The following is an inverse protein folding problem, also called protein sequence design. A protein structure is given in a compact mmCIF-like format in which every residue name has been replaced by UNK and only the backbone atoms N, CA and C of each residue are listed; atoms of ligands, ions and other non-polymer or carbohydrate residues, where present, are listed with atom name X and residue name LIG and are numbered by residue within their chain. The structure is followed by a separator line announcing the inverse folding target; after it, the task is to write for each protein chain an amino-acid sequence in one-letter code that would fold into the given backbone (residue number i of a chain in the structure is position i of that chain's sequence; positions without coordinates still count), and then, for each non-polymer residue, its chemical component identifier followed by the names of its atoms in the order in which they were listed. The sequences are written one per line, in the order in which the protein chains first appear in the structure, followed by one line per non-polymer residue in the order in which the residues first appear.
data_IF_853106359071
#
_entry.id   IF_853106359071
#
_cell.length_a   1.000
_cell.length_b   1.000
_cell.length_c   1.000
_cell.angle_alpha   90.00
_cell.angle_beta   90.00
_cell.angle_gamma   90.00
#
_symmetry.space_group_name_H-M   'P 1'
#
loop_
_entity.id
_entity.type
_entity.pdbx_description
1 polymer ?
#
# COMPACT_ATOMS: atom_id res chain seq x y z
N UNK A 1 -48.63 -35.11 -9.18
CA UNK A 1 -47.57 -35.43 -8.81
C UNK A 1 -46.39 -36.14 -9.81
N UNK A 2 -45.52 -35.44 -10.48
CA UNK A 2 -45.05 -35.84 -11.87
C UNK A 2 -43.85 -35.10 -11.70
N UNK A 3 -43.00 -36.48 -11.54
CA UNK A 3 -41.35 -35.45 -11.95
C UNK A 3 -41.14 -34.83 -12.42
N UNK A 4 -40.61 -33.47 -12.38
CA UNK A 4 -40.01 -32.28 -13.47
C UNK A 4 -38.47 -32.25 -13.27
N UNK A 5 -37.99 -33.62 -13.53
CA UNK A 5 -36.04 -33.71 -13.56
C UNK A 5 -36.55 -34.23 -15.07
N UNK A 6 -35.93 -33.02 -16.04
CA UNK A 6 -35.52 -33.13 -17.62
C UNK A 6 -34.61 -32.54 -17.94
N UNK A 7 -33.72 -32.08 -17.23
CA UNK A 7 -32.56 -31.17 -17.43
C UNK A 7 -31.73 -31.79 -18.90
N UNK A 8 -32.17 -31.21 -19.99
CA UNK A 8 -31.37 -31.52 -21.11
C UNK A 8 -30.01 -30.04 -20.90
N UNK A 9 -28.87 -31.23 -19.95
CA UNK A 9 -27.65 -30.40 -20.06
C UNK A 9 -27.14 -30.25 -20.82
N UNK A 10 -26.78 -29.29 -21.46
CA UNK A 10 -26.03 -28.39 -22.74
C UNK A 10 -24.18 -29.01 -22.52
N UNK A 11 -23.74 -29.40 -23.28
CA UNK A 11 -22.50 -29.98 -22.74
C UNK A 11 -21.72 -29.04 -23.74
N UNK A 12 -20.20 -28.46 -23.40
CA UNK A 12 -19.53 -27.74 -24.66
C UNK A 12 -19.00 -28.75 -25.40
N UNK A 13 -19.13 -29.09 -26.92
CA UNK A 13 -18.35 -29.63 -27.60
C UNK A 13 -19.41 -30.37 -28.41
N UNK A 14 -20.49 -30.42 -28.08
CA UNK A 14 -21.37 -30.92 -29.16
C UNK A 14 -22.20 -29.89 -30.36
N UNK A 15 -20.89 -29.34 -31.14
CA UNK A 15 -21.61 -28.87 -32.55
C UNK A 15 -22.28 -30.12 -33.53
N UNK A 16 -23.23 -30.29 -33.02
CA UNK A 16 -24.22 -30.92 -34.24
C UNK A 16 -24.43 -32.18 -33.86
N UNK A 17 -24.47 -33.22 -32.53
CA UNK A 17 -24.86 -34.05 -32.28
C UNK A 17 -25.34 -34.42 -30.84
N UNK A 18 -26.69 -34.40 -30.94
CA UNK A 18 -27.16 -34.20 -29.27
C UNK A 18 -27.48 -35.67 -28.71
N UNK A 19 -27.20 -36.55 -29.05
CA UNK A 19 -28.07 -38.48 -28.98
C UNK A 19 -26.33 -38.94 -27.98
N UNK A 20 -25.59 -38.26 -28.37
CA UNK A 20 -24.31 -39.53 -27.55
C UNK A 20 -24.82 -39.17 -26.02
N UNK A 21 -25.07 -40.13 -25.43
CA UNK A 21 -24.63 -40.84 -23.99
C UNK A 21 -22.85 -40.80 -23.36
N UNK A 22 -22.77 -40.10 -22.49
CA UNK A 22 -21.43 -40.13 -21.95
C UNK A 22 -21.98 -40.71 -20.54
N UNK A 23 -21.54 -41.77 -20.58
CA UNK A 23 -21.32 -42.61 -19.50
C UNK A 23 -19.84 -41.31 -18.51
N UNK A 24 -20.23 -40.88 -17.18
CA UNK A 24 -19.26 -40.06 -16.67
C UNK A 24 -18.58 -41.08 -15.15
N UNK A 25 -17.37 -40.96 -15.28
CA UNK A 25 -16.73 -42.40 -14.15
C UNK A 25 -16.66 -41.12 -13.02
N UNK A 26 -17.19 -42.14 -11.63
CA UNK A 26 -17.21 -41.08 -10.50
C UNK A 26 -16.19 -40.20 -9.90
N UNK A 27 -14.39 -40.50 -10.51
CA UNK A 27 -13.63 -39.63 -10.77
C UNK A 27 -13.64 -38.30 -11.07
N UNK A 28 -14.61 -37.91 -12.09
CA UNK A 28 -14.88 -36.89 -12.44
C UNK A 28 -15.73 -36.18 -11.85
N UNK A 29 -16.74 -36.57 -11.11
CA UNK A 29 -17.57 -35.77 -10.56
C UNK A 29 -17.17 -35.35 -9.11
N UNK A 30 -16.36 -33.67 -9.25
CA UNK A 30 -16.45 -33.14 -7.89
C UNK A 30 -17.48 -32.22 -8.52
N UNK A 31 -19.00 -31.75 -7.84
CA UNK A 31 -19.72 -31.31 -8.16
C UNK A 31 -19.59 -30.45 -6.62
N UNK A 32 -19.59 -28.87 -6.82
CA UNK A 32 -19.71 -28.13 -5.68
C UNK A 32 -21.10 -27.29 -6.73
N UNK A 33 -22.08 -27.53 -6.35
CA UNK A 33 -23.24 -26.82 -6.75
C UNK A 33 -23.18 -25.04 -6.53
N UNK A 34 -23.08 -24.03 -7.13
CA UNK A 34 -23.11 -22.68 -7.14
C UNK A 34 -21.24 -21.99 -7.14
N UNK A 35 -20.81 -21.36 -7.79
CA UNK A 35 -19.91 -20.49 -8.05
C UNK A 35 -18.50 -20.34 -7.23
N UNK A 36 -18.11 -21.98 -7.18
CA UNK A 36 -16.82 -21.92 -6.22
C UNK A 36 -15.74 -22.96 -6.91
N UNK A 37 -14.84 -22.31 -7.87
CA UNK A 37 -13.89 -22.53 -8.52
C UNK A 37 -12.59 -21.49 -9.05
N UNK A 38 -13.21 -20.51 -9.49
CA UNK A 38 -11.87 -19.41 -10.03
C UNK A 38 -11.31 -18.60 -8.00
N UNK A 39 -11.32 -19.14 -7.37
CA UNK A 39 -11.38 -18.60 -6.15
C UNK A 39 -9.97 -18.72 -5.79
N UNK A 40 -9.19 -19.97 -6.22
CA UNK A 40 -7.55 -20.51 -5.94
C UNK A 40 -6.45 -19.61 -6.69
N UNK A 41 -6.67 -18.85 -7.44
CA UNK A 41 -5.68 -18.57 -8.51
C UNK A 41 -5.31 -16.67 -7.92
N UNK A 42 -6.08 -15.96 -7.62
CA UNK A 42 -5.89 -14.73 -7.16
C UNK A 42 -6.68 -13.94 -5.98
N UNK A 43 -6.13 -14.01 -4.65
CA UNK A 43 -6.95 -13.61 -3.33
C UNK A 43 -7.49 -12.31 -3.52
N UNK A 44 -6.75 -11.45 -3.88
CA UNK A 44 -7.20 -10.33 -4.60
C UNK A 44 -8.76 -9.63 -5.02
N UNK A 45 -8.66 -11.05 -6.03
CA UNK A 45 -10.16 -10.91 -6.20
C UNK A 45 -11.62 -11.48 -5.45
N UNK A 46 -11.45 -11.63 -4.57
CA UNK A 46 -12.42 -12.23 -3.51
C UNK A 46 -13.27 -11.50 -3.16
N UNK A 47 -14.69 -11.53 -3.41
CA UNK A 47 -15.64 -10.82 -3.28
C UNK A 47 -16.01 -9.77 -4.41
N UNK A 48 -15.18 -9.96 -5.49
CA UNK A 48 -15.54 -8.99 -6.89
C UNK A 48 -16.17 -9.45 -8.09
N UNK A 49 -17.24 -8.87 -8.30
CA UNK A 49 -17.94 -9.35 -9.70
C UNK A 49 -17.26 -9.42 -10.98
N UNK A 50 -16.88 -10.28 -11.51
CA UNK A 50 -16.05 -10.08 -12.20
C UNK A 50 -16.62 -10.57 -13.60
N UNK A 51 -17.07 -9.39 -14.69
CA UNK A 51 -18.19 -9.83 -15.96
C UNK A 51 -17.48 -10.88 -16.81
N UNK A 52 -18.08 -11.71 -17.55
CA UNK A 52 -18.07 -12.63 -17.74
C UNK A 52 -17.41 -12.07 -19.86
N UNK A 53 -18.12 -11.12 -20.08
CA UNK A 53 -18.00 -10.74 -20.87
C UNK A 53 -16.51 -9.67 -21.66
N UNK A 54 -15.95 -10.60 -21.63
CA UNK A 54 -14.41 -9.36 -22.11
C UNK A 54 -13.68 -9.22 -23.49
N UNK A 55 -14.31 -9.34 -24.50
CA UNK A 55 -14.21 -9.16 -26.05
C UNK A 55 -15.81 -8.72 -26.47
N UNK A 56 -15.57 -7.83 -27.63
CA UNK A 56 -16.09 -7.50 -28.66
C UNK A 56 -17.05 -6.10 -27.80
N UNK A 57 -18.08 -5.55 -28.77
CA UNK A 57 -19.43 -4.49 -27.88
C UNK A 57 -19.63 -4.79 -26.86
N UNK A 58 -19.37 -4.51 -25.30
CA UNK A 58 -19.75 -4.61 -24.58
C UNK A 58 -21.28 -3.32 -23.90
N UNK A 59 -22.27 -4.22 -23.82
CA UNK A 59 -23.17 -3.25 -23.59
C UNK A 59 -22.95 -2.45 -22.57
N UNK A 60 -24.18 -1.05 -21.99
CA UNK A 60 -23.89 -0.24 -21.11
C UNK A 60 -23.74 -1.01 -19.89
N UNK A 61 -24.40 -1.90 -19.23
CA UNK A 61 -24.43 -2.53 -18.02
C UNK A 61 -23.13 -3.23 -18.09
N UNK A 62 -22.51 -4.32 -18.92
CA UNK A 62 -21.53 -4.96 -18.58
C UNK A 62 -20.24 -3.93 -18.39
N UNK A 63 -20.41 -2.47 -19.20
CA UNK A 63 -19.47 -1.53 -19.02
C UNK A 63 -19.02 -1.24 -17.32
N UNK A 64 -20.23 -0.90 -16.94
CA UNK A 64 -20.67 -0.46 -15.76
C UNK A 64 -20.05 -1.41 -14.30
N UNK A 65 -20.50 -2.42 -14.74
CA UNK A 65 -19.93 -3.59 -14.10
C UNK A 65 -18.57 -4.03 -14.14
N UNK A 66 -17.51 -3.64 -15.30
CA UNK A 66 -16.43 -3.57 -15.48
C UNK A 66 -15.46 -2.12 -15.06
N UNK A 67 -16.32 -1.18 -14.67
CA UNK A 67 -15.87 -0.17 -14.14
C UNK A 67 -16.20 -0.19 -12.43
N UNK A 68 -16.89 -0.63 -11.96
CA UNK A 68 -17.21 -0.91 -10.34
C UNK A 68 -16.09 -2.23 -9.82
N UNK A 69 -15.97 -3.42 -11.18
CA UNK A 69 -14.38 -3.91 -10.50
C UNK A 69 -13.38 -3.42 -10.64
N UNK A 70 -12.75 -2.67 -11.67
CA UNK A 70 -11.59 -2.13 -11.87
C UNK A 70 -11.33 -0.91 -10.52
N UNK A 71 -12.43 -0.07 -9.93
CA UNK A 71 -12.25 0.73 -9.31
C UNK A 71 -12.43 -0.17 -7.86
N UNK A 72 -12.87 -1.49 -7.44
CA UNK A 72 -12.69 -2.21 -5.87
C UNK A 72 -11.40 -2.30 -6.38
N UNK A 73 -10.96 -2.84 -7.64
CA UNK A 73 -9.05 -3.57 -7.99
C UNK A 73 -8.06 -2.68 -7.42
N UNK A 74 -8.54 -1.32 -7.70
CA UNK A 74 -7.75 -0.48 -7.56
C UNK A 74 -7.50 0.32 -6.20
N UNK A 75 -8.98 0.64 -5.51
CA UNK A 75 -9.15 0.59 -4.00
C UNK A 75 -8.10 -0.41 -3.59
N UNK A 76 -7.69 -1.58 -3.97
CA UNK A 76 -7.23 -3.17 -3.20
C UNK A 76 -5.81 -2.33 -3.35
N UNK A 77 -5.26 -1.60 -4.23
CA UNK A 77 -3.92 -1.12 -4.19
C UNK A 77 -3.43 -1.96 -5.79
N UNK A 78 -4.13 -2.22 -6.57
CA UNK A 78 -3.61 -2.89 -8.07
C UNK A 78 -3.46 -1.20 -9.00
N UNK A 79 -2.46 -0.87 -8.97
CA UNK A 79 -2.07 0.11 -9.76
C UNK A 79 -1.08 0.03 -10.90
N UNK A 80 -0.90 -1.48 -11.11
CA UNK A 80 -0.27 -1.75 -12.72
C UNK A 80 -1.60 -2.19 -13.80
N UNK A 81 -1.40 -1.29 -14.96
CA UNK A 81 -2.69 -1.88 -15.83
C UNK A 81 -2.45 -3.39 -16.53
N UNK A 82 -0.61 -4.07 -16.20
CA UNK A 82 -0.40 -5.01 -16.26
C UNK A 82 -0.81 -6.16 -16.05
N UNK A 83 -0.76 -6.09 -14.26
CA UNK A 83 -1.87 -6.78 -13.22
C UNK A 83 -2.83 -7.08 -13.53
N UNK A 84 -3.35 -5.95 -14.05
CA UNK A 84 -5.03 -5.70 -13.82
C UNK A 84 -5.71 -6.81 -15.57
N UNK A 85 -5.00 -6.49 -16.49
CA UNK A 85 -4.75 -7.38 -17.47
C UNK A 85 -4.84 -8.80 -17.10
N UNK A 86 -3.55 -9.10 -16.41
CA UNK A 86 -3.29 -10.54 -15.91
C UNK A 86 -4.55 -10.90 -14.42
N UNK A 87 -4.84 -9.99 -13.63
CA UNK A 87 -5.99 -10.22 -12.86
C UNK A 87 -7.50 -10.44 -13.52
N UNK A 88 -7.98 -9.77 -14.51
CA UNK A 88 -8.89 -9.97 -15.33
C UNK A 88 -8.97 -10.74 -16.41
N UNK A 89 -8.25 -10.71 -17.19
CA UNK A 89 -7.80 -11.37 -18.71
C UNK A 89 -8.85 -10.58 -19.64
N UNK A 90 -8.53 -8.95 -19.56
CA UNK A 90 -9.28 -8.01 -20.66
C UNK A 90 -7.77 -7.73 -21.17
N UNK A 91 -7.97 -7.42 -22.27
CA UNK A 91 -6.62 -6.44 -23.35
C UNK A 91 -6.29 -5.54 -22.33
N UNK A 92 -5.21 -5.31 -22.89
CA UNK A 92 -3.97 -3.91 -22.24
C UNK A 92 -4.78 -2.88 -22.30
N UNK A 93 -5.17 -2.59 -23.70
CA UNK A 93 -6.12 -1.23 -24.26
C UNK A 93 -7.39 -0.80 -23.36
N UNK A 94 -8.05 -2.36 -23.43
CA UNK A 94 -9.45 -1.67 -22.51
C UNK A 94 -9.23 -1.85 -20.97
N UNK A 95 -8.29 -2.57 -20.49
CA UNK A 95 -7.90 -2.11 -19.12
C UNK A 95 -7.27 -0.74 -18.99
N UNK A 96 -6.75 -0.30 -19.66
CA UNK A 96 -6.20 1.39 -19.47
C UNK A 96 -7.68 2.40 -19.91
N UNK A 97 -8.22 2.17 -20.71
CA UNK A 97 -9.43 2.75 -20.94
C UNK A 97 -10.37 2.91 -19.81
N UNK A 98 -10.72 1.39 -18.97
CA UNK A 98 -11.53 1.79 -17.60
C UNK A 98 -10.76 2.43 -16.46
N UNK A 99 -9.37 1.88 -16.17
CA UNK A 99 -8.92 2.34 -15.40
C UNK A 99 -8.70 4.54 -15.56
N UNK A 100 -8.75 4.82 -16.95
CA UNK A 100 -8.98 6.27 -17.05
C UNK A 100 -10.38 6.56 -16.32
N UNK A 101 -11.48 6.16 -17.30
CA UNK A 101 -12.27 6.22 -16.77
C UNK A 101 -12.89 6.58 -15.71
N UNK A 102 -12.58 5.34 -14.59
CA UNK A 102 -12.41 5.38 -13.25
C UNK A 102 -11.85 6.81 -12.50
N UNK A 103 -10.69 7.17 -12.81
CA UNK A 103 -9.89 8.01 -12.31
C UNK A 103 -10.45 9.54 -12.38
N UNK A 104 -11.10 9.30 -13.62
CA UNK A 104 -12.32 10.43 -14.12
C UNK A 104 -13.60 10.86 -13.11
N UNK A 105 -13.63 9.35 -13.62
CA UNK A 105 -14.87 9.90 -12.08
C UNK A 105 -14.42 9.97 -10.74
N UNK A 106 -13.22 9.83 -10.56
CA UNK A 106 -13.32 10.01 -9.01
C UNK A 106 -12.60 11.33 -8.90
N UNK A 107 -12.15 12.28 -10.12
CA UNK A 107 -11.48 13.27 -10.04
C UNK A 107 -12.99 14.65 -10.30
N UNK A 108 -13.93 14.21 -10.76
CA UNK A 108 -14.83 14.66 -10.96
C UNK A 108 -15.76 14.49 -9.73
N UNK A 109 -15.75 13.00 -9.27
CA UNK A 109 -16.60 13.27 -7.75
C UNK A 109 -16.35 13.95 -6.51
N UNK A 110 -15.55 14.77 -6.16
CA UNK A 110 -14.61 15.22 -5.51
C UNK A 110 -14.55 16.77 -5.41
N UNK A 111 -15.41 17.89 -5.14
CA UNK A 111 -14.77 19.06 -4.67
C UNK A 111 -13.52 19.57 -3.87
N UNK A 112 -13.22 20.52 -4.69
CA UNK A 112 -11.57 20.76 -3.53
C UNK A 112 -11.96 20.87 -2.14
N UNK A 113 -13.11 21.54 -1.87
CA UNK A 113 -13.57 21.51 -0.31
C UNK A 113 -13.71 20.41 0.30
N UNK A 114 -14.55 19.14 -0.48
CA UNK A 114 -14.90 17.92 -0.37
C UNK A 114 -13.42 16.98 0.10
N UNK A 115 -12.60 17.46 -1.01
CA UNK A 115 -11.12 16.54 -0.34
C UNK A 115 -10.16 17.25 0.26
N UNK A 116 -10.64 18.27 0.53
CA UNK A 116 -9.36 19.24 2.04
C UNK A 116 -10.40 18.76 3.25
N UNK A 117 -12.00 18.54 3.31
CA UNK A 117 -12.56 18.06 4.64
C UNK A 117 -12.06 16.42 4.76
N UNK A 118 -12.05 15.86 3.93
CA UNK A 118 -11.73 14.55 3.56
C UNK A 118 -10.11 14.12 4.22
N UNK A 119 -9.01 14.90 3.92
CA UNK A 119 -7.83 15.21 4.07
C UNK A 119 -7.69 15.10 5.41
N UNK A 120 -8.31 16.58 6.39
CA UNK A 120 -8.48 16.81 7.58
C UNK A 120 -9.04 15.61 8.39
N UNK A 121 -9.90 14.88 8.23
CA UNK A 121 -10.68 14.15 9.08
C UNK A 121 -9.83 13.09 8.63
N UNK A 122 -8.90 12.51 7.73
CA UNK A 122 -8.10 11.22 8.14
C UNK A 122 -6.82 11.99 8.74
N UNK A 123 -6.30 13.40 8.56
CA UNK A 123 -5.53 13.41 9.60
C UNK A 123 -5.84 13.58 10.95
N UNK A 124 -6.83 13.92 11.72
CA UNK A 124 -7.38 13.96 12.53
C UNK A 124 -7.66 12.46 13.63
N UNK A 125 -8.36 11.78 12.31
CA UNK A 125 -8.50 9.83 13.29
C UNK A 125 -6.79 9.61 13.28
N UNK A 126 -5.83 10.11 11.99
CA UNK A 126 -4.52 9.81 12.71
C UNK A 126 -4.06 9.95 13.84
N UNK A 127 -3.95 10.99 14.26
CA UNK A 127 -3.92 12.04 15.69
C UNK A 127 -4.45 11.16 16.57
N UNK A 128 -5.30 11.00 16.70
CA UNK A 128 -6.89 10.44 18.16
C UNK A 128 -5.74 8.83 18.10
N UNK A 129 -5.50 8.45 16.79
CA UNK A 129 -5.16 6.90 17.05
C UNK A 129 -3.84 7.31 17.83
N UNK A 130 -2.79 8.18 17.35
CA UNK A 130 -1.74 8.37 17.84
C UNK A 130 -1.72 8.62 19.24
N UNK A 131 -2.45 9.46 19.58
CA UNK A 131 -2.79 9.60 21.03
C UNK A 131 -2.97 8.83 21.83
N UNK A 132 -3.88 7.66 21.52
CA UNK A 132 -4.69 6.95 22.29
C UNK A 132 -3.26 5.62 22.32
N UNK A 133 -2.35 5.11 21.29
CA UNK A 133 -1.59 4.58 21.36
C UNK A 133 -0.48 4.98 22.63
N UNK A 134 -0.24 6.52 22.56
CA UNK A 134 0.71 6.85 23.84
C UNK A 134 0.42 6.67 25.20
N UNK A 135 -0.88 6.83 24.97
CA UNK A 135 -1.95 7.14 26.28
C UNK A 135 -1.54 5.20 27.10
N UNK A 136 -1.74 4.65 26.48
CA UNK A 136 -1.75 3.12 26.34
C UNK A 136 -0.43 2.53 26.92
N UNK A 137 0.45 3.16 25.93
CA UNK A 137 2.11 2.74 26.31
C UNK A 137 2.49 3.12 27.83
N UNK A 138 1.59 4.63 28.34
CA UNK A 138 2.07 5.48 29.62
C UNK A 138 1.52 4.65 30.64
N UNK A 139 0.41 3.88 30.51
CA UNK A 139 -0.69 3.68 31.37
C UNK A 139 -0.97 2.00 31.82
N UNK A 140 -0.90 1.45 30.87
CA UNK A 140 -0.78 -0.07 31.14
C UNK A 140 0.63 -0.79 30.61
N UNK A 141 0.93 -1.52 32.15
CA UNK A 141 2.07 -2.26 32.08
C UNK A 141 2.26 -3.42 30.50
N UNK A 142 2.74 -2.82 29.86
CA UNK A 142 2.70 -4.03 28.64
C UNK A 142 4.01 -4.57 28.07
N UNK A 143 3.76 -6.02 28.01
CA UNK A 143 4.83 -6.93 27.15
C UNK A 143 5.95 -5.66 26.18
N UNK A 144 7.26 -5.97 26.09
CA UNK A 144 7.71 -5.45 25.21
C UNK A 144 7.67 -5.14 24.17
N UNK A 145 6.96 -6.84 23.23
CA UNK A 145 6.14 -7.19 22.09
C UNK A 145 5.55 -6.10 21.79
N UNK A 146 4.25 -6.20 22.54
CA UNK A 146 3.05 -4.93 22.17
C UNK A 146 3.65 -3.11 22.67
N UNK A 147 4.45 -3.15 23.39
CA UNK A 147 4.96 -1.65 22.86
C UNK A 147 5.48 -1.32 21.90
N UNK A 148 6.37 -2.29 20.86
CA UNK A 148 7.07 -2.11 19.95
C UNK A 148 6.40 -2.14 18.85
N UNK A 149 4.91 -3.24 19.16
CA UNK A 149 3.60 -2.92 18.28
C UNK A 149 2.76 -1.42 18.13
N UNK A 150 2.79 -0.43 19.27
CA UNK A 150 2.63 0.26 19.45
C UNK A 150 3.32 1.46 18.81
N UNK A 151 4.76 1.39 19.53
CA UNK A 151 5.08 2.15 18.65
C UNK A 151 6.07 2.21 17.03
N UNK A 152 5.38 1.40 16.58
CA UNK A 152 4.75 1.16 15.28
C UNK A 152 3.94 1.68 14.59
N UNK A 153 2.99 1.46 15.48
CA UNK A 153 1.47 2.27 15.00
C UNK A 153 1.52 3.75 14.78
N UNK A 154 2.27 4.13 16.15
CA UNK A 154 2.34 5.96 16.02
C UNK A 154 3.26 6.21 15.19
N UNK A 155 4.58 5.28 14.32
CA UNK A 155 5.57 5.82 13.35
C UNK A 155 4.30 5.95 12.21
N UNK A 156 3.72 5.14 11.90
CA UNK A 156 3.09 4.82 10.82
C UNK A 156 1.48 6.01 10.48
N UNK A 157 1.08 6.25 11.66
CA UNK A 157 0.18 7.42 11.60
C UNK A 157 1.09 8.76 11.77
N UNK A 158 2.17 9.08 11.93
CA UNK A 158 2.94 9.73 11.76
C UNK A 158 3.58 10.23 10.39
N UNK A 159 3.56 8.82 9.41
CA UNK A 159 3.94 8.98 7.84
C UNK A 159 2.90 9.37 7.36
N UNK A 160 1.67 8.71 7.41
CA UNK A 160 0.69 8.41 6.92
C UNK A 160 0.04 10.99 6.89
N UNK A 161 0.12 11.55 8.19
CA UNK A 161 0.18 12.58 8.28
C UNK A 161 0.79 13.75 7.54
N UNK A 162 2.41 13.11 7.66
CA UNK A 162 3.38 13.81 6.76
C UNK A 162 2.64 13.50 5.28
N UNK A 163 2.40 12.14 4.78
CA UNK A 163 1.76 12.19 3.35
C UNK A 163 0.84 12.93 3.38
N UNK A 164 -0.43 13.29 3.78
CA UNK A 164 -1.65 14.45 3.93
C UNK A 164 -1.50 16.19 3.62
N UNK A 165 -0.29 16.30 4.11
CA UNK A 165 0.37 17.56 3.94
C UNK A 165 0.91 17.61 2.76
N UNK A 166 1.61 16.85 2.42
CA UNK A 166 2.50 16.69 1.51
C UNK A 166 4.21 16.73 1.43
N UNK A 167 4.36 16.73 2.69
CA UNK A 167 5.54 16.99 3.35
C UNK A 167 6.86 16.13 2.73
N UNK A 168 5.97 14.52 2.08
CA UNK A 168 6.92 14.32 1.60
C UNK A 168 7.48 14.65 0.05
N UNK A 169 6.69 15.41 -0.45
CA UNK A 169 6.90 16.56 -2.11
C UNK A 169 7.84 17.25 -1.46
N UNK A 170 7.67 18.16 -0.90
CA UNK A 170 9.06 19.18 0.17
C UNK A 170 9.76 18.18 -0.25
N UNK A 171 10.65 18.70 -1.37
CA UNK A 171 12.08 18.75 -1.25
C UNK A 171 13.00 20.14 -0.85
N UNK A 172 12.67 19.76 0.23
CA UNK A 172 13.57 20.84 0.93
C UNK A 172 14.94 20.55 0.62
N UNK A 173 15.10 21.57 -0.37
CA UNK A 173 16.12 22.15 -0.29
C UNK A 173 16.82 23.13 0.32
N UNK A 174 17.45 21.90 1.37
CA UNK A 174 18.00 22.42 2.33
C UNK A 174 19.61 22.85 1.65
N UNK A 175 19.35 24.20 0.89
CA UNK A 175 20.78 24.83 0.80
C UNK A 175 21.64 24.76 2.37
N UNK A 176 21.95 23.17 2.50
CA UNK A 176 22.99 23.41 3.63
C UNK A 176 24.15 24.40 3.37
N UNK A 177 23.96 25.88 3.61
CA UNK A 177 24.59 26.47 3.86
C UNK A 177 25.58 25.96 5.27
N UNK A 178 25.56 24.54 5.52
CA UNK A 178 26.92 24.36 6.26
C UNK A 178 28.19 24.87 5.85
N UNK A 179 28.86 26.31 5.73
CA UNK A 179 29.93 26.07 6.21
C UNK A 179 30.76 25.00 6.98
N UNK A 180 31.15 24.23 6.45
CA UNK A 180 32.11 23.45 6.99
C UNK A 180 33.40 23.87 7.42
N UNK A 181 33.33 24.18 9.22
CA UNK A 181 34.30 24.67 9.34
C UNK A 181 35.97 23.82 9.61
N UNK A 182 36.78 24.27 8.70
CA UNK A 182 37.67 23.31 8.44
C UNK A 182 38.24 23.36 9.99
N UNK A 183 39.18 21.97 9.78
CA UNK A 183 39.70 21.59 11.33
C UNK A 183 40.41 22.84 11.80
N UNK A 184 40.95 23.70 11.42
CA UNK A 184 42.20 24.35 11.99
C UNK A 184 41.16 25.73 12.19
N UNK A 185 39.69 25.69 11.69
CA UNK A 185 38.97 26.84 12.35
C UNK A 185 37.91 27.11 13.30
N UNK A 186 37.63 25.03 14.14
CA UNK A 186 37.25 25.28 14.78
C UNK A 186 38.21 24.97 15.94
N UNK A 187 39.58 24.59 15.60
CA UNK A 187 40.64 24.81 16.96
C UNK A 187 41.31 25.92 17.35
N UNK A 188 41.22 27.13 16.34
CA UNK A 188 40.93 28.29 16.71
C UNK A 188 40.11 28.84 17.68
N UNK A 189 39.22 28.65 17.11
CA UNK A 189 37.55 28.95 17.75
C UNK A 189 37.29 28.94 19.12
N UNK A 190 38.11 27.17 19.42
CA UNK A 190 38.19 26.83 20.50
C UNK A 190 39.33 27.37 21.47
N UNK A 191 40.64 27.65 21.36
CA UNK A 191 41.66 28.29 21.67
C UNK A 191 41.14 29.87 22.01
N UNK A 192 40.08 30.14 21.20
CA UNK A 192 40.20 31.45 21.81
C UNK A 192 38.94 31.61 22.43
N UNK A 193 37.72 30.73 23.13
CA UNK A 193 36.94 30.84 24.39
C UNK A 193 37.39 30.22 25.25
N UNK A 194 38.49 29.63 25.10
CA UNK A 194 39.64 28.99 26.52
C UNK A 194 40.57 30.35 26.38
N UNK A 195 40.85 30.95 25.96
CA UNK A 195 41.84 32.10 25.96
C UNK A 195 43.56 31.15 26.01
N UNK A 196 43.58 30.30 25.15
CA UNK A 196 44.74 29.29 25.36
C UNK A 196 45.27 29.55 23.96
N UNK A 197 46.40 28.82 23.27
CA UNK A 197 46.96 29.04 22.43
C UNK A 197 46.47 27.57 21.61
N UNK A 198 46.82 27.80 20.24
CA UNK A 198 46.18 26.48 19.73
C UNK A 198 47.16 25.31 20.17
N UNK A 199 48.62 25.53 20.24
CA UNK A 199 49.49 25.03 20.40
C UNK A 199 49.46 23.98 22.03
N UNK A 200 48.79 25.14 22.97
CA UNK A 200 48.82 24.32 24.26
C UNK A 200 47.28 23.53 24.35
N UNK A 201 46.50 23.93 23.22
CA UNK A 201 45.39 23.23 22.91
C UNK A 201 45.48 21.78 22.42
N UNK A 202 46.29 21.53 21.59
CA UNK A 202 47.09 20.59 21.22
C UNK A 202 47.86 19.51 22.02
N UNK A 203 48.80 19.86 23.06
CA UNK A 203 49.44 19.67 23.79
C UNK A 203 48.48 18.84 24.72
N UNK A 204 47.31 19.59 25.53
CA UNK A 204 46.43 19.01 26.54
C UNK A 204 45.79 17.81 25.62
N UNK A 205 45.14 17.99 24.29
CA UNK A 205 44.43 16.77 23.44
C UNK A 205 45.68 15.65 23.63
N UNK A 206 47.20 15.93 23.56
CA UNK A 206 48.36 14.66 22.94
C UNK A 206 48.48 13.90 25.01
N UNK A 207 48.38 14.65 25.80
CA UNK A 207 48.15 14.23 27.19
C UNK A 207 47.21 13.41 27.57
N UNK A 208 45.79 14.08 27.58
CA UNK A 208 44.98 13.18 27.64
C UNK A 208 44.82 11.80 26.44
N UNK A 209 45.22 11.95 25.74
CA UNK A 209 44.99 10.39 24.32
C UNK A 209 46.17 9.52 25.18
N UNK A 210 47.18 9.99 25.64
CA UNK A 210 48.66 9.25 26.65
C UNK A 210 47.96 8.71 27.98
N UNK A 211 47.04 9.32 28.80
CA UNK A 211 46.48 9.53 30.13
C UNK A 211 45.88 8.12 29.63
N UNK A 212 44.66 8.04 28.63
CA UNK A 212 43.82 7.39 28.11
C UNK A 212 44.33 5.98 27.43
N UNK A 213 45.30 6.00 27.12
CA UNK A 213 46.18 4.85 26.74
C UNK A 213 46.51 3.98 27.69
N UNK A 214 47.46 4.98 28.60
CA UNK A 214 48.51 4.29 29.50
C UNK A 214 47.46 3.64 30.81
N UNK A 215 45.74 4.36 31.03
CA UNK A 215 44.80 3.31 31.56
C UNK A 215 43.79 2.61 31.06
N UNK A 216 44.36 2.20 29.84
CA UNK A 216 44.00 1.15 29.31
C UNK A 216 45.03 0.29 29.41
N UNK A 217 46.00 -0.14 29.63
CA UNK A 217 46.78 -1.34 29.93
C UNK A 217 46.76 -1.36 31.58
#
# INVERSE_FOLDING_TARGET
MKDLIGERVYLPGQKGNPDKTFELVETDLKTSQRDVEILAEFPILKGIDIPTAKKGHLTTLDKERWLVAMEILLQRGVKNISEIKRLTGLSFGRADSFVKEVKERWSKSLTVGQVNARREAIYLEAERVKEACWETLNTSPLSDAARLAYFRMIIECGRRQSSLIGADRINVNVETTTTHKTKAEMEKEVASHLKISVEDLAKIGDSVSKQLSDARD
#
